data_IF_196775891771
#
_entry.id   IF_196775891771
#
_cell.length_a   1.000
_cell.length_b   1.000
_cell.length_c   1.000
_cell.angle_alpha   90.00
_cell.angle_beta   90.00
_cell.angle_gamma   90.00
#
_symmetry.space_group_name_H-M   'P 1'
#
loop_
_entity.id
_entity.type
_entity.pdbx_description
1 polymer ?
#
# COMPACT_ATOMS: atom_id res chain seq x y z
N UNK A 1 -33.99 2.61 -5.01
CA UNK A 1 -33.91 2.65 -3.51
C UNK A 1 -33.12 1.94 -3.38
N UNK A 2 -32.38 2.45 -1.73
CA UNK A 2 -32.05 1.71 -0.83
C UNK A 2 -32.16 0.11 -0.96
N UNK A 3 -31.05 -1.00 -0.97
CA UNK A 3 -31.45 -2.04 -0.95
C UNK A 3 -32.18 -2.28 0.65
N UNK A 4 -31.81 -1.92 1.55
CA UNK A 4 -32.85 -2.21 3.08
C UNK A 4 -33.83 -1.46 2.84
N UNK A 5 -34.30 -1.34 1.61
CA UNK A 5 -35.79 -0.88 1.82
C UNK A 5 -36.92 -2.13 1.37
N UNK A 6 -35.53 -3.33 0.15
CA UNK A 6 -36.34 -3.96 -0.24
C UNK A 6 -36.18 -5.19 0.72
N UNK A 7 -35.32 -5.52 1.79
CA UNK A 7 -35.26 -6.36 2.72
C UNK A 7 -35.96 -6.23 3.58
N UNK A 8 -36.51 -4.43 4.08
CA UNK A 8 -37.62 -4.55 5.28
C UNK A 8 -39.22 -4.24 4.71
N UNK A 9 -39.24 -4.64 3.33
CA UNK A 9 -41.04 -4.96 2.60
C UNK A 9 -40.66 -5.87 2.57
N UNK A 10 -39.97 -6.77 2.63
CA UNK A 10 -39.96 -8.45 2.25
C UNK A 10 -41.16 -9.17 3.51
N UNK A 11 -40.83 -8.51 4.89
CA UNK A 11 -41.46 -9.67 6.26
C UNK A 11 -42.91 -8.91 6.06
N UNK A 12 -43.08 -7.77 5.74
CA UNK A 12 -44.49 -7.02 5.90
C UNK A 12 -45.12 -7.02 5.00
N UNK A 13 -44.96 -7.50 3.69
CA UNK A 13 -45.48 -8.34 2.59
C UNK A 13 -45.97 -9.34 3.04
N UNK A 14 -45.08 -10.23 3.33
CA UNK A 14 -45.26 -11.71 4.53
C UNK A 14 -46.69 -11.64 4.76
N UNK A 15 -46.53 -10.75 5.75
CA UNK A 15 -47.02 -10.80 7.41
C UNK A 15 -48.64 -10.32 7.06
N UNK A 16 -48.38 -9.50 6.16
CA UNK A 16 -49.76 -8.63 5.74
C UNK A 16 -50.51 -9.80 4.64
N UNK A 17 -50.38 -10.62 3.69
CA UNK A 17 -50.98 -11.56 3.02
C UNK A 17 -50.81 -12.78 3.62
N UNK A 18 -49.82 -13.10 5.08
CA UNK A 18 -50.40 -14.76 5.49
C UNK A 18 -51.79 -14.05 6.28
N UNK A 19 -51.83 -13.36 7.19
CA UNK A 19 -52.71 -12.35 8.16
C UNK A 19 -54.16 -12.77 7.24
N UNK A 20 -54.10 -12.30 5.78
CA UNK A 20 -55.49 -12.51 4.77
C UNK A 20 -55.50 -13.98 4.33
N UNK A 21 -54.26 -15.03 4.50
CA UNK A 21 -54.54 -16.31 3.90
C UNK A 21 -54.94 -17.15 5.22
N UNK A 22 -54.65 -16.61 6.31
CA UNK A 22 -55.36 -17.49 7.60
C UNK A 22 -56.86 -16.99 7.99
N UNK A 23 -56.96 -15.96 7.68
CA UNK A 23 -58.62 -15.57 7.79
C UNK A 23 -59.89 -16.75 7.90
N UNK A 24 -60.43 -16.67 8.58
CA UNK A 24 -61.36 -18.04 8.56
C UNK A 24 -61.66 -18.06 7.04
N UNK A 25 -62.55 -18.87 6.64
CA UNK A 25 -63.70 -18.96 5.83
C UNK A 25 -65.39 -18.98 6.16
N UNK A 26 -65.97 -18.41 5.67
CA UNK A 26 -67.40 -18.01 6.04
C UNK A 26 -68.19 -19.97 6.06
N UNK A 27 -69.02 -19.82 7.09
CA UNK A 27 -69.17 -21.47 6.40
C UNK A 27 -70.32 -21.58 5.23
N UNK A 28 -70.10 -23.24 4.72
CA UNK A 28 -70.66 -22.94 3.51
C UNK A 28 -72.37 -23.20 3.60
N UNK A 29 -73.25 -22.01 3.40
CA UNK A 29 -74.80 -22.37 3.54
C UNK A 29 -75.41 -23.29 2.13
N UNK A 30 -75.86 -24.00 2.29
CA UNK A 30 -76.52 -24.76 1.43
C UNK A 30 -77.55 -23.71 0.67
N UNK A 31 -77.54 -23.86 -0.59
CA UNK A 31 -78.11 -23.06 -2.12
C UNK A 31 -77.52 -21.85 -2.30
N UNK A 32 -76.52 -21.30 -1.30
CA UNK A 32 -76.34 -19.42 -1.77
C UNK A 32 -74.88 -19.43 -2.28
N UNK A 33 -74.55 -19.92 -3.80
CA UNK A 33 -73.67 -19.98 -4.78
C UNK A 33 -73.70 -18.99 -5.99
N UNK A 34 -73.26 -17.67 -4.27
CA UNK A 34 -73.31 -15.88 -5.15
C UNK A 34 -72.18 -15.96 -5.20
N UNK A 35 -72.00 -14.55 -6.07
CA UNK A 35 -70.24 -14.40 -6.55
C UNK A 35 -69.45 -13.68 -5.68
N UNK A 36 -70.30 -13.07 -4.36
CA UNK A 36 -69.50 -13.37 -3.70
C UNK A 36 -68.28 -14.25 -2.54
N UNK A 37 -69.03 -15.14 -2.95
CA UNK A 37 -68.02 -16.89 -2.49
C UNK A 37 -67.05 -17.05 -3.63
N UNK A 38 -67.03 -16.93 -4.83
CA UNK A 38 -66.38 -17.19 -5.69
C UNK A 38 -65.25 -16.13 -5.80
N UNK A 39 -65.63 -14.58 -5.90
CA UNK A 39 -64.55 -13.80 -5.66
C UNK A 39 -63.73 -13.96 -4.58
N UNK A 40 -64.13 -13.78 -3.04
CA UNK A 40 -63.31 -14.64 -2.29
C UNK A 40 -62.41 -15.51 -2.09
N UNK A 41 -62.86 -16.60 -2.91
CA UNK A 41 -61.68 -18.31 -2.92
C UNK A 41 -61.08 -18.02 -3.53
N UNK A 42 -61.02 -17.17 -5.24
CA UNK A 42 -59.82 -16.33 -5.61
C UNK A 42 -59.09 -15.62 -5.01
N UNK A 43 -59.82 -14.77 -4.22
CA UNK A 43 -58.50 -13.67 -3.26
C UNK A 43 -58.02 -14.36 -2.53
N UNK A 44 -57.98 -15.38 -1.72
CA UNK A 44 -57.51 -16.59 -1.09
C UNK A 44 -56.44 -16.92 -1.65
N UNK A 45 -57.05 -17.61 -2.90
CA UNK A 45 -55.61 -18.73 -3.90
C UNK A 45 -54.75 -17.68 -4.61
N UNK A 46 -55.13 -16.18 -4.53
CA UNK A 46 -54.11 -15.25 -4.88
C UNK A 46 -53.02 -14.89 -3.59
N UNK A 47 -53.65 -14.36 -2.10
CA UNK A 47 -53.02 -14.38 -1.09
C UNK A 47 -51.85 -15.11 -0.59
N UNK A 48 -52.43 -16.51 -1.15
CA UNK A 48 -51.55 -18.01 -1.06
C UNK A 48 -50.23 -18.01 -1.43
N UNK A 49 -50.23 -17.96 -2.64
CA UNK A 49 -49.43 -17.57 -4.23
C UNK A 49 -48.67 -16.35 -3.57
N UNK A 50 -49.63 -14.82 -3.44
CA UNK A 50 -49.06 -13.86 -3.01
C UNK A 50 -47.64 -13.90 -2.14
N UNK A 51 -48.09 -15.16 -0.75
CA UNK A 51 -47.02 -14.44 0.28
C UNK A 51 -45.84 -14.57 -0.16
N UNK A 52 -45.46 -15.86 -0.85
CA UNK A 52 -44.07 -16.05 -1.17
C UNK A 52 -43.95 -15.44 -2.37
N UNK A 53 -44.59 -14.83 -3.32
CA UNK A 53 -43.60 -14.06 -4.57
C UNK A 53 -42.89 -13.21 -4.22
N UNK A 54 -43.76 -12.58 -3.42
CA UNK A 54 -43.97 -10.78 -2.75
C UNK A 54 -42.50 -11.07 -2.10
N UNK A 55 -42.09 -11.12 -0.75
CA UNK A 55 -40.99 -11.73 -0.36
C UNK A 55 -39.51 -11.81 -1.66
N UNK A 56 -40.30 -13.13 -2.05
CA UNK A 56 -38.80 -13.38 -2.76
C UNK A 56 -38.41 -12.56 -4.24
N UNK A 57 -39.15 -11.38 -4.78
CA UNK A 57 -39.39 -10.57 -5.38
C UNK A 57 -38.62 -9.18 -4.89
N UNK A 58 -39.00 -9.43 -3.62
CA UNK A 58 -38.25 -7.84 -3.05
C UNK A 58 -37.01 -8.41 -2.76
N UNK A 59 -36.71 -9.56 -2.04
CA UNK A 59 -35.37 -10.03 -1.59
C UNK A 59 -34.45 -10.05 -3.05
N UNK A 60 -34.73 -10.36 -4.11
CA UNK A 60 -34.28 -10.87 -5.86
C UNK A 60 -33.55 -8.84 -5.98
N UNK A 61 -34.85 -8.30 -5.99
CA UNK A 61 -34.94 -7.00 -6.56
C UNK A 61 -33.69 -6.13 -5.31
N UNK A 62 -33.60 -6.41 -4.09
CA UNK A 62 -32.61 -5.83 -3.10
C UNK A 62 -31.01 -6.46 -3.44
N UNK A 63 -30.91 -7.65 -3.62
CA UNK A 63 -29.72 -8.38 -4.03
C UNK A 63 -29.49 -7.78 -5.33
N UNK A 64 -29.84 -7.75 -6.20
CA UNK A 64 -29.72 -6.66 -8.05
C UNK A 64 -29.15 -5.57 -7.68
N UNK A 65 -30.02 -5.12 -6.77
CA UNK A 65 -29.32 -3.20 -6.08
C UNK A 65 -28.54 -2.99 -5.36
N UNK A 66 -28.21 -4.29 -4.51
CA UNK A 66 -27.08 -4.14 -4.05
C UNK A 66 -25.29 -4.62 -4.56
N UNK A 67 -25.74 -5.63 -5.51
CA UNK A 67 -24.67 -6.13 -6.30
C UNK A 67 -24.62 -4.95 -7.84
N UNK A 68 -25.58 -4.35 -8.08
CA UNK A 68 -25.33 -3.04 -8.76
C UNK A 68 -24.47 -1.72 -8.19
N UNK A 69 -25.04 -1.71 -6.88
CA UNK A 69 -24.47 -0.38 -5.68
C UNK A 69 -22.74 -0.90 -5.53
N UNK A 70 -22.56 -1.69 -5.24
CA UNK A 70 -21.16 -2.24 -5.34
C UNK A 70 -20.40 -2.29 -6.76
N UNK A 71 -20.96 -2.32 -7.87
CA UNK A 71 -20.40 -2.45 -9.44
C UNK A 71 -20.02 -0.56 -10.09
N UNK A 72 -21.17 0.04 -9.59
CA UNK A 72 -21.13 1.48 -9.76
C UNK A 72 -19.88 2.26 -8.68
N UNK A 73 -20.05 1.47 -7.42
CA UNK A 73 -19.02 2.27 -6.57
C UNK A 73 -17.15 1.50 -6.76
N UNK A 74 -16.99 0.19 -7.54
CA UNK A 74 -16.18 0.24 -8.04
C UNK A 74 -15.72 0.97 -9.46
N UNK A 75 -16.13 1.08 -9.99
CA UNK A 75 -16.28 1.68 -11.23
C UNK A 75 -16.11 3.65 -10.53
N UNK A 76 -16.40 4.31 -9.96
CA UNK A 76 -16.60 5.33 -9.73
C UNK A 76 -14.61 5.80 -9.02
N UNK A 77 -14.50 4.65 -8.38
CA UNK A 77 -12.98 4.51 -7.54
C UNK A 77 -12.04 4.30 -8.91
N UNK A 78 -12.05 3.34 -9.54
CA UNK A 78 -11.19 2.94 -10.26
C UNK A 78 -11.32 4.03 -11.67
N UNK A 79 -12.35 4.80 -12.06
CA UNK A 79 -12.24 6.75 -12.80
C UNK A 79 -11.20 7.47 -12.12
N UNK A 80 -11.53 7.63 -10.61
CA UNK A 80 -11.27 8.41 -10.01
C UNK A 80 -9.19 8.17 -9.91
N UNK A 81 -8.70 7.10 -9.40
CA UNK A 81 -8.18 6.37 -9.72
C UNK A 81 -6.87 6.59 -10.72
N UNK A 82 -7.49 6.23 -12.12
CA UNK A 82 -7.04 6.48 -13.40
C UNK A 82 -6.76 8.01 -13.72
N UNK A 83 -8.00 9.13 -13.23
CA UNK A 83 -7.73 10.50 -13.96
C UNK A 83 -6.24 11.01 -12.90
N UNK A 84 -5.97 10.47 -12.13
CA UNK A 84 -5.31 10.85 -10.94
C UNK A 84 -3.63 9.90 -11.33
N UNK A 85 -3.89 8.77 -11.75
CA UNK A 85 -2.63 8.14 -12.46
C UNK A 85 -2.23 9.07 -13.26
N UNK A 86 -2.99 9.64 -14.44
CA UNK A 86 -3.04 10.20 -15.67
C UNK A 86 -2.24 11.83 -15.37
N UNK A 87 -2.87 12.34 -13.95
CA UNK A 87 -2.28 13.19 -13.63
C UNK A 87 -0.98 13.14 -13.60
N UNK A 88 -0.67 12.60 -12.43
CA UNK A 88 0.93 11.83 -12.41
C UNK A 88 1.81 11.84 -13.61
N UNK A 89 1.17 11.20 -14.36
CA UNK A 89 1.98 10.99 -15.47
C UNK A 89 2.31 11.89 -16.08
N UNK A 90 1.61 13.16 -15.97
CA UNK A 90 1.54 14.17 -17.19
C UNK A 90 2.77 15.61 -16.08
N UNK A 91 3.29 15.07 -15.28
CA UNK A 91 3.45 16.20 -14.24
C UNK A 91 5.15 15.95 -14.74
N UNK A 92 6.08 16.93 -14.21
CA UNK A 92 7.17 16.69 -14.05
C UNK A 92 7.90 16.30 -12.77
N UNK A 93 8.89 15.90 -12.94
CA UNK A 93 9.63 15.30 -11.95
C UNK A 93 9.84 16.50 -10.05
N UNK A 94 10.12 17.66 -10.44
CA UNK A 94 10.37 19.02 -9.95
C UNK A 94 9.09 18.91 -9.17
N UNK A 95 7.41 19.11 -10.06
CA UNK A 95 6.13 19.15 -9.62
C UNK A 95 5.79 18.05 -8.95
N UNK A 96 6.05 17.19 -9.11
CA UNK A 96 6.18 15.35 -8.57
C UNK A 96 6.28 15.31 -7.16
N UNK A 97 8.11 15.96 -6.99
CA UNK A 97 8.58 16.35 -5.39
C UNK A 97 8.21 17.21 -4.59
N UNK A 98 7.69 18.79 -4.99
CA UNK A 98 6.75 19.64 -4.49
C UNK A 98 5.53 18.87 -4.22
N UNK A 99 4.66 18.14 -4.51
CA UNK A 99 3.71 17.67 -4.27
C UNK A 99 3.65 16.80 -3.61
N UNK A 100 4.81 16.00 -3.45
CA UNK A 100 5.11 14.90 -2.07
C UNK A 100 5.46 15.67 -0.86
N UNK A 101 5.97 16.48 -1.20
CA UNK A 101 6.66 17.45 0.30
C UNK A 101 5.27 18.21 0.66
N UNK A 102 4.24 18.91 -0.18
CA UNK A 102 3.00 19.20 0.84
C UNK A 102 2.25 17.94 0.89
N UNK A 103 2.21 16.72 0.38
CA UNK A 103 1.36 15.72 1.09
C UNK A 103 2.13 15.32 2.53
N UNK A 104 3.29 15.82 2.74
CA UNK A 104 3.77 15.53 3.92
C UNK A 104 3.88 16.83 4.93
N UNK A 105 4.15 18.20 4.38
CA UNK A 105 4.09 19.46 5.39
C UNK A 105 2.41 19.15 5.80
N UNK A 106 1.74 19.22 5.25
CA UNK A 106 -0.36 19.04 5.61
C UNK A 106 -0.61 17.50 6.47
N UNK A 107 0.55 16.79 7.01
CA UNK A 107 0.42 15.65 8.07
C UNK A 107 1.73 16.33 9.42
N UNK A 108 2.23 17.66 9.17
CA UNK A 108 3.10 17.84 10.63
C UNK A 108 4.35 17.44 10.43
N UNK A 109 5.21 16.71 9.07
CA UNK A 109 6.21 16.82 8.84
C UNK A 109 6.93 18.26 8.71
N UNK A 110 8.01 19.06 9.14
CA UNK A 110 8.90 19.63 8.65
C UNK A 110 9.56 18.72 7.37
N UNK A 111 9.07 19.20 5.75
CA UNK A 111 10.16 19.39 5.06
C UNK A 111 11.20 20.04 3.89
N UNK A 112 12.46 19.63 4.54
CA UNK A 112 13.36 20.14 3.42
C UNK A 112 13.88 19.38 2.31
N UNK A 113 14.19 19.89 1.00
CA UNK A 113 14.02 19.79 -0.13
C UNK A 113 15.65 19.62 -0.26
N UNK A 114 16.25 18.70 -0.58
CA UNK A 114 17.80 18.09 -0.70
C UNK A 114 17.43 18.97 -2.31
N UNK A 115 17.84 19.84 -2.38
CA UNK A 115 18.02 21.57 -3.82
C UNK A 115 18.84 20.60 -4.66
N UNK A 116 17.96 20.32 -5.57
CA UNK A 116 18.58 19.39 -7.22
C UNK A 116 20.19 19.72 -7.58
N UNK A 117 21.19 18.78 -7.43
CA UNK A 117 22.12 18.94 -8.10
C UNK A 117 23.75 18.13 -7.51
N UNK A 118 23.63 17.89 -6.06
CA UNK A 118 24.78 17.09 -5.43
C UNK A 118 24.55 15.71 -5.24
N UNK A 119 25.72 15.27 -4.88
CA UNK A 119 25.99 13.56 -5.56
C UNK A 119 25.01 12.97 -4.18
N UNK A 120 23.42 13.64 -3.97
CA UNK A 120 23.44 13.33 -2.42
C UNK A 120 22.48 11.76 -2.28
N UNK A 121 23.35 10.81 -3.14
CA UNK A 121 22.84 9.43 -2.34
C UNK A 121 21.81 8.92 -2.93
N UNK A 122 20.62 9.47 -3.33
CA UNK A 122 19.60 9.48 -3.77
C UNK A 122 18.48 9.58 -3.00
N UNK A 123 18.52 10.35 -2.02
CA UNK A 123 17.59 11.16 -1.30
C UNK A 123 17.50 12.28 -1.84
N UNK A 124 15.55 12.71 -2.21
CA UNK A 124 15.10 13.60 -2.84
C UNK A 124 14.17 14.89 -1.80
N UNK A 125 13.87 13.97 -0.63
CA UNK A 125 13.33 15.27 0.56
C UNK A 125 13.58 14.33 1.70
N UNK A 126 13.86 15.26 2.44
CA UNK A 126 13.89 15.03 4.10
C UNK A 126 13.36 15.19 5.05
N UNK A 127 12.58 14.07 5.48
CA UNK A 127 11.21 15.26 6.59
C UNK A 127 11.59 14.93 8.01
N UNK A 128 11.35 16.18 8.67
CA UNK A 128 11.51 15.84 10.26
C UNK A 128 10.59 16.05 11.14
N UNK A 129 9.56 14.91 11.97
CA UNK A 129 8.60 15.42 12.58
C UNK A 129 8.99 14.54 14.50
N UNK A 130 8.64 15.01 15.48
CA UNK A 130 8.58 14.27 16.60
C UNK A 130 10.27 13.99 17.59
N UNK A 131 11.04 15.19 16.28
CA UNK A 131 12.35 14.58 16.96
C UNK A 131 12.69 13.53 16.23
N UNK A 132 12.65 12.93 15.21
CA UNK A 132 13.11 11.48 14.03
C UNK A 132 13.37 12.67 12.87
N UNK A 133 14.28 11.98 12.70
CA UNK A 133 14.26 12.03 11.01
C UNK A 133 13.73 10.88 10.28
N UNK A 134 13.74 11.03 8.51
CA UNK A 134 12.88 10.34 7.73
C UNK A 134 13.51 10.88 6.21
N UNK A 135 13.58 10.09 5.39
CA UNK A 135 14.30 10.26 3.85
C UNK A 135 13.57 9.43 3.10
N UNK A 136 12.79 10.47 2.14
CA UNK A 136 12.02 10.28 1.23
C UNK A 136 12.54 10.41 0.02
N UNK A 137 12.56 8.89 -1.13
CA UNK A 137 13.10 8.42 -2.28
C UNK A 137 11.93 8.45 -3.02
N UNK A 138 11.77 9.68 -4.22
CA UNK A 138 10.93 9.82 -5.30
C UNK A 138 11.28 9.33 -6.61
N UNK A 139 12.63 8.55 -6.89
CA UNK A 139 13.49 8.00 -8.11
C UNK A 139 12.87 7.03 -8.16
N UNK A 140 12.41 6.97 -10.00
CA UNK A 140 11.53 6.53 -10.82
C UNK A 140 10.62 6.16 -10.64
N UNK A 141 9.52 7.15 -10.16
CA UNK A 141 8.46 7.37 -9.95
C UNK A 141 7.47 7.22 -11.22
N UNK A 142 7.63 7.70 -12.44
CA UNK A 142 7.06 7.02 -13.39
C UNK A 142 6.77 5.38 -13.79
N UNK A 143 8.05 5.03 -13.17
CA UNK A 143 8.51 3.30 -13.95
C UNK A 143 6.99 2.41 -13.45
N UNK A 144 6.23 1.67 -14.16
CA UNK A 144 5.58 0.50 -14.12
C UNK A 144 5.20 0.05 -13.00
N UNK A 145 6.39 -0.69 -13.13
CA UNK A 145 7.27 -1.59 -11.48
C UNK A 145 8.43 -1.09 -11.29
N UNK A 146 8.36 -0.73 -10.00
CA UNK A 146 9.75 -0.54 -8.92
C UNK A 146 10.38 -1.89 -8.09
N UNK A 147 11.89 -2.10 -8.25
CA UNK A 147 12.38 -3.22 -8.17
C UNK A 147 13.06 -2.71 -6.39
N UNK A 148 12.95 -4.30 -6.21
CA UNK A 148 14.02 -4.32 -4.38
C UNK A 148 15.34 -3.16 -4.44
N UNK A 149 15.84 -3.09 -5.49
CA UNK A 149 17.08 -2.38 -5.70
C UNK A 149 16.66 -1.06 -5.17
N UNK A 150 16.00 -0.35 -5.42
CA UNK A 150 15.27 1.50 -4.83
C UNK A 150 15.53 1.04 -3.55
N UNK A 151 14.72 0.04 -2.88
CA UNK A 151 14.50 -0.22 -1.55
C UNK A 151 15.61 -0.39 -0.62
N UNK A 152 16.16 -1.77 -1.17
CA UNK A 152 17.72 -1.66 -0.80
C UNK A 152 18.50 -0.62 -0.63
N UNK A 153 18.70 0.48 -1.92
CA UNK A 153 19.28 2.10 -1.74
C UNK A 153 19.01 2.61 -0.56
N UNK A 154 17.81 3.16 -0.93
CA UNK A 154 16.88 3.71 0.41
C UNK A 154 17.71 3.42 1.72
N UNK A 155 16.92 2.15 1.84
CA UNK A 155 17.71 1.36 3.64
C UNK A 155 18.99 1.63 3.83
N UNK A 156 20.12 1.58 2.93
CA UNK A 156 21.47 2.25 2.89
C UNK A 156 21.32 3.13 2.89
N UNK A 157 20.86 4.39 2.92
CA UNK A 157 20.67 5.54 2.96
C UNK A 157 20.47 6.15 4.44
N UNK A 158 19.36 5.32 4.82
CA UNK A 158 18.56 5.53 5.69
C UNK A 158 19.56 5.27 7.12
N UNK A 159 20.39 3.88 6.93
CA UNK A 159 21.80 3.45 8.21
C UNK A 159 22.97 4.46 8.24
N UNK A 160 23.54 5.25 6.61
CA UNK A 160 24.23 6.14 6.73
C UNK A 160 24.06 7.27 7.43
N UNK A 161 22.51 7.96 7.16
CA UNK A 161 21.77 9.19 7.59
C UNK A 161 21.79 8.96 9.57
N UNK A 162 21.23 7.88 9.79
CA UNK A 162 20.67 7.81 11.06
C UNK A 162 19.06 8.01 11.39
N UNK A 163 18.27 7.81 10.02
CA UNK A 163 17.16 8.21 9.95
C UNK A 163 16.10 7.14 10.79
N UNK A 164 15.47 7.54 10.81
CA UNK A 164 14.79 6.73 11.81
C UNK A 164 13.32 6.08 10.84
N UNK A 165 13.36 6.27 9.66
CA UNK A 165 12.31 5.54 8.98
C UNK A 165 12.55 6.32 7.31
N UNK A 166 11.60 5.34 6.29
CA UNK A 166 12.17 5.95 4.80
C UNK A 166 10.68 5.68 4.18
N UNK A 167 10.54 6.58 2.98
CA UNK A 167 9.42 6.49 1.98
C UNK A 167 9.96 6.49 0.64
N UNK A 168 9.63 5.18 0.35
CA UNK A 168 10.05 5.28 -1.33
C UNK A 168 8.33 5.69 -2.23
N UNK A 169 8.16 6.23 -3.16
CA UNK A 169 7.34 6.94 -3.43
C UNK A 169 7.26 6.66 -4.95
N UNK A 170 5.92 6.10 -5.87
CA UNK A 170 5.94 5.76 -7.01
C UNK A 170 4.37 5.96 -7.35
N UNK A 171 4.32 6.68 -9.06
CA UNK A 171 2.83 6.35 -9.36
C UNK A 171 2.71 5.26 -9.97
N UNK A 172 3.65 4.23 -10.13
CA UNK A 172 3.76 2.62 -10.58
C UNK A 172 3.40 1.52 -9.18
N UNK A 173 3.63 0.45 -9.28
CA UNK A 173 3.13 -0.47 -8.18
C UNK A 173 4.72 -1.38 -7.85
N UNK A 174 5.21 -1.40 -6.47
CA UNK A 174 6.82 -2.30 -6.33
C UNK A 174 6.78 -4.06 -6.95
N UNK A 175 7.63 -4.19 -6.90
CA UNK A 175 7.81 -6.25 -7.00
C UNK A 175 7.39 -6.65 -5.43
N UNK A 176 7.04 -7.54 -5.55
CA UNK A 176 6.89 -8.50 -4.02
C UNK A 176 7.95 -8.83 -3.47
N UNK A 177 9.47 -9.07 -4.06
CA UNK A 177 10.69 -8.72 -3.47
C UNK A 177 10.72 -7.46 -2.94
N UNK A 178 10.11 -6.26 -3.44
CA UNK A 178 10.04 -4.97 -2.87
C UNK A 178 9.55 -4.84 -1.50
N UNK A 179 8.20 -5.14 -2.04
CA UNK A 179 6.79 -5.07 -0.63
C UNK A 179 7.58 -6.11 0.34
N UNK A 180 8.23 -7.62 0.28
CA UNK A 180 8.83 -8.39 1.56
C UNK A 180 10.41 -7.92 2.08
N UNK A 181 11.16 -6.75 1.32
CA UNK A 181 12.08 -5.91 1.61
C UNK A 181 11.57 -5.17 2.40
N UNK A 182 10.68 -4.21 2.48
CA UNK A 182 10.11 -3.27 3.63
C UNK A 182 9.15 -4.09 4.79
N UNK A 183 8.55 -4.94 4.40
CA UNK A 183 8.35 -5.92 5.55
C UNK A 183 9.49 -6.24 6.95
N UNK A 184 8.81 -5.70 8.20
CA UNK A 184 10.04 -5.79 9.57
C UNK A 184 10.86 -4.43 9.16
N UNK A 185 11.34 -4.15 8.11
CA UNK A 185 11.81 -2.35 8.06
C UNK A 185 10.98 -1.68 8.53
N UNK A 186 11.73 -0.19 8.77
CA UNK A 186 11.25 1.59 9.20
C UNK A 186 10.90 2.08 7.78
N UNK A 187 10.40 1.27 6.41
CA UNK A 187 10.26 1.60 5.29
C UNK A 187 9.03 1.16 4.90
N UNK A 188 8.47 2.60 4.13
CA UNK A 188 7.28 2.58 3.81
C UNK A 188 7.15 2.69 1.99
N UNK A 189 6.87 2.05 1.70
CA UNK A 189 6.07 2.12 -0.03
C UNK A 189 4.88 2.58 -0.27
N UNK A 190 4.78 3.98 -1.43
CA UNK A 190 3.35 4.83 -1.52
C UNK A 190 3.42 4.67 -2.96
N UNK A 191 2.32 3.92 -3.46
CA UNK A 191 2.12 3.76 -4.94
C UNK A 191 0.95 5.07 -5.09
N UNK A 192 1.11 5.01 -6.17
CA UNK A 192 0.19 6.36 -6.90
C UNK A 192 -1.36 6.33 -6.21
N UNK A 193 -2.25 5.82 -5.76
CA UNK A 193 -3.27 5.66 -4.94
C UNK A 193 -2.71 5.84 -3.73
N UNK A 194 -1.83 5.70 -3.12
CA UNK A 194 -1.48 6.19 -1.44
C UNK A 194 -0.90 7.18 -1.35
N UNK A 195 -0.16 7.98 -2.38
CA UNK A 195 0.15 9.14 -2.47
C UNK A 195 -0.69 10.00 -2.79
N UNK A 196 -2.28 9.67 -3.40
CA UNK A 196 -3.34 10.49 -3.54
C UNK A 196 -4.50 10.86 -2.39
N UNK A 197 -4.09 9.48 -1.58
CA UNK A 197 -4.75 9.78 -0.31
C UNK A 197 -3.97 10.91 0.43
N UNK A 198 -2.29 10.50 0.42
CA UNK A 198 -1.61 11.38 1.21
C UNK A 198 -1.90 12.78 0.83
N UNK A 199 -1.73 13.27 -0.63
CA UNK A 199 -2.33 14.34 -0.66
C UNK A 199 -3.94 14.76 -0.61
N UNK A 200 -5.21 13.90 -0.72
CA UNK A 200 -6.26 14.89 -0.33
C UNK A 200 -6.67 14.53 1.11
N UNK A 201 -6.02 14.12 1.73
CA UNK A 201 -6.98 13.66 3.08
C UNK A 201 -6.89 15.03 4.15
N UNK A 202 -5.90 15.79 3.41
CA UNK A 202 -5.72 17.21 4.08
C UNK A 202 -5.41 17.60 6.04
N UNK A 203 -5.86 16.26 6.85
CA UNK A 203 -5.58 15.97 8.11
C UNK A 203 -5.33 14.31 8.45
N UNK A 204 -4.72 14.13 9.59
CA UNK A 204 -3.92 12.59 10.16
C UNK A 204 -5.10 11.72 9.84
N UNK A 205 -5.48 11.28 8.57
CA UNK A 205 -5.90 9.92 8.19
C UNK A 205 -6.16 8.51 9.22
N UNK A 206 -7.14 8.78 10.37
CA UNK A 206 -7.13 8.25 11.54
C UNK A 206 -7.87 6.36 11.16
N UNK A 207 -6.97 5.96 9.84
CA UNK A 207 -7.55 4.83 9.34
C UNK A 207 -6.50 4.38 8.44
N UNK A 208 -5.68 4.54 7.62
CA UNK A 208 -4.62 4.23 6.55
C UNK A 208 -3.64 4.18 7.51
N UNK A 209 -3.35 3.04 8.52
CA UNK A 209 -2.46 2.11 9.19
C UNK A 209 -1.75 3.40 9.61
N UNK A 210 -2.05 4.18 10.15
CA UNK A 210 -1.03 5.04 11.24
C UNK A 210 -0.63 4.00 12.45
N UNK A 211 -0.21 3.02 12.21
CA UNK A 211 0.25 2.49 13.14
C UNK A 211 1.97 3.48 12.82
N UNK A 212 2.18 4.44 14.14
CA UNK A 212 3.31 4.66 14.74
C UNK A 212 4.09 3.69 14.03
N UNK A 213 6.03 3.55 13.77
CA UNK A 213 6.80 3.12 13.94
C UNK A 213 6.94 3.23 15.48
N UNK A 214 6.41 1.52 15.77
CA UNK A 214 6.74 1.83 17.41
C UNK A 214 8.43 1.84 17.58
N UNK A 215 9.23 2.29 18.56
CA UNK A 215 10.50 2.87 18.45
C UNK A 215 11.26 1.41 19.06
N UNK A 216 11.20 0.66 18.13
CA UNK A 216 12.31 -0.63 18.40
C UNK A 216 13.90 0.46 17.95
N UNK A 217 14.11 0.19 19.73
CA UNK A 217 15.12 1.20 20.07
C UNK A 217 16.91 1.11 19.18
N UNK A 218 17.42 2.19 18.77
CA UNK A 218 18.34 2.58 18.01
C UNK A 218 19.31 1.49 18.86
N UNK A 219 19.87 0.77 18.18
CA UNK A 219 21.44 0.16 18.71
C UNK A 219 21.80 1.11 19.64
N UNK A 220 22.16 1.12 20.81
CA UNK A 220 22.48 1.88 21.18
C UNK A 220 23.84 1.96 21.53
N UNK A 221 24.44 3.38 20.53
CA UNK A 221 25.99 3.49 20.48
C UNK A 221 26.82 3.25 21.67
N UNK A 222 27.50 2.06 21.50
CA UNK A 222 28.45 2.10 22.68
C UNK A 222 29.69 2.65 22.66
N UNK A 223 30.10 3.49 23.59
CA UNK A 223 30.97 4.98 23.57
C UNK A 223 32.24 3.78 24.10
N UNK A 224 32.96 3.81 22.73
CA UNK A 224 34.70 3.47 23.06
C UNK A 224 35.57 4.17 22.54
N UNK A 225 35.69 5.38 23.18
CA UNK A 225 36.88 6.72 23.43
C UNK A 225 38.26 6.32 24.25
N UNK A 226 38.74 4.94 24.25
CA UNK A 226 40.06 4.82 24.50
C UNK A 226 41.18 3.76 23.82
N UNK A 227 41.90 4.69 23.57
CA UNK A 227 43.66 3.41 22.99
C UNK A 227 44.94 4.40 23.62
N UNK A 228 45.82 3.82 23.72
CA UNK A 228 46.38 2.12 23.42
C UNK A 228 46.57 1.07 24.33
N UNK A 229 46.43 -0.05 24.04
CA UNK A 229 47.43 -1.16 24.55
C UNK A 229 47.56 -2.67 23.95
N UNK A 230 48.48 -3.44 23.29
CA UNK A 230 49.12 -4.65 23.12
C UNK A 230 48.04 -5.60 23.53
N UNK A 231 48.48 -6.68 22.29
CA UNK A 231 48.44 -8.24 22.37
C UNK A 231 47.41 -9.43 22.10
N UNK A 232 47.45 -9.94 20.88
CA UNK A 232 46.69 -11.11 20.78
C UNK A 232 45.61 -11.41 19.76
N UNK A 233 45.63 -11.65 18.41
CA UNK A 233 45.52 -12.77 17.64
C UNK A 233 44.65 -14.07 18.76
N UNK A 234 44.21 -14.57 17.30
CA UNK A 234 43.63 -14.68 15.97
C UNK A 234 42.41 -15.25 16.19
N UNK A 235 41.77 -15.99 14.90
CA UNK A 235 41.43 -15.19 13.96
C UNK A 235 40.36 -15.34 12.84
N UNK A 236 39.81 -14.69 11.91
CA UNK A 236 38.73 -14.99 10.65
C UNK A 236 39.42 -14.33 9.82
N UNK A 237 39.54 -14.64 8.61
CA UNK A 237 39.82 -14.29 6.97
C UNK A 237 39.46 -12.82 7.00
N UNK A 238 40.80 -11.99 7.44
CA UNK A 238 40.49 -10.33 6.85
C UNK A 238 40.43 -10.10 5.34
N UNK A 239 39.51 -9.53 5.45
CA UNK A 239 39.69 -8.85 3.63
C UNK A 239 40.78 -7.63 3.84
N UNK A 240 41.31 -7.57 2.38
CA UNK A 240 42.68 -6.47 2.63
C UNK A 240 42.22 -5.40 2.37
N UNK A 241 43.02 -4.38 2.90
CA UNK A 241 42.75 -3.06 2.16
C UNK A 241 43.77 -3.17 0.93
N UNK A 242 42.81 -1.97 0.19
CA UNK A 242 43.56 -1.88 -1.40
C UNK A 242 44.97 -0.87 -0.96
N UNK A 243 45.76 -1.29 -1.41
CA UNK A 243 47.42 -0.44 -1.29
C UNK A 243 47.22 0.93 -2.16
N UNK A 244 46.84 1.36 -2.68
CA UNK A 244 46.19 2.60 -3.09
C UNK A 244 45.74 3.43 -2.47
N UNK A 245 44.60 3.20 -2.07
CA UNK A 245 43.55 4.30 -1.10
C UNK A 245 43.03 3.64 0.34
N UNK A 246 43.44 2.79 0.65
CA UNK A 246 43.25 2.30 2.02
C UNK A 246 41.52 1.21 2.36
N UNK A 247 41.17 1.61 0.78
CA UNK A 247 39.26 1.07 1.29
C UNK A 247 39.94 -0.58 1.03
N UNK A 248 38.48 -1.10 1.66
CA UNK A 248 37.77 -2.63 1.24
C UNK A 248 38.44 -3.23 0.33
N UNK A 249 38.82 -4.48 -0.28
CA UNK A 249 38.67 -4.83 -1.36
C UNK A 249 37.52 -6.37 -1.51
N UNK A 250 37.42 -6.27 -2.91
CA UNK A 250 36.25 -7.07 -3.79
C UNK A 250 36.87 -7.58 -4.37
N UNK A 251 36.39 -9.47 -4.12
CA UNK A 251 36.92 -10.35 -4.95
C UNK A 251 36.62 -10.54 -5.91
N UNK A 252 37.10 -10.30 -7.16
CA UNK A 252 36.64 -10.50 -9.02
C UNK A 252 37.40 -11.55 -9.36
N UNK A 253 36.91 -12.01 -10.94
CA UNK A 253 37.42 -13.09 -11.56
C UNK A 253 38.35 -12.18 -12.67
N UNK A 254 39.25 -12.26 -13.13
CA UNK A 254 39.75 -11.76 -14.87
C UNK A 254 39.08 -12.44 -15.35
N UNK A 255 38.36 -11.80 -16.48
CA UNK A 255 37.53 -12.59 -18.28
C UNK A 255 38.61 -12.30 -18.90
N UNK A 256 39.36 -11.52 -19.21
CA UNK A 256 40.73 -11.61 -20.12
C UNK A 256 42.13 -11.72 -19.92
N UNK A 257 42.68 -12.48 -20.83
CA UNK A 257 44.51 -11.70 -20.59
C UNK A 257 44.72 -13.24 -20.07
N UNK A 258 46.31 -13.51 -19.70
CA UNK A 258 47.28 -14.65 -19.16
C UNK A 258 46.69 -14.88 -17.87
N UNK A 259 45.74 -14.14 -17.22
CA UNK A 259 44.70 -14.81 -15.78
C UNK A 259 43.87 -14.73 -16.21
N UNK A 260 43.25 -14.73 -17.08
CA UNK A 260 41.79 -15.49 -17.33
C UNK A 260 41.52 -16.40 -16.24
N UNK A 261 40.18 -16.50 -15.80
CA UNK A 261 39.49 -17.28 -14.63
C UNK A 261 40.50 -17.28 -13.30
N UNK A 262 41.42 -16.83 -13.06
CA UNK A 262 41.60 -16.51 -11.94
C UNK A 262 41.34 -15.30 -10.90
N UNK A 263 41.01 -15.21 -9.97
CA UNK A 263 40.43 -14.83 -8.87
C UNK A 263 41.27 -13.91 -8.30
N UNK A 264 40.96 -12.61 -8.10
CA UNK A 264 42.20 -11.52 -7.52
C UNK A 264 40.85 -10.39 -6.35
N UNK A 265 41.80 -9.87 -5.55
CA UNK A 265 41.27 -8.18 -4.86
C UNK A 265 41.12 -7.44 -6.00
N UNK A 266 40.06 -6.53 -6.19
CA UNK A 266 40.48 -5.39 -7.01
C UNK A 266 39.51 -4.41 -5.92
N UNK A 267 39.66 -3.08 -5.64
CA UNK A 267 39.54 -2.48 -5.02
C UNK A 267 38.02 -2.17 -5.08
N UNK A 268 37.24 -1.46 -3.97
CA UNK A 268 35.73 -1.46 -3.80
C UNK A 268 35.36 -0.14 -4.77
N UNK A 269 36.64 0.79 -4.95
CA UNK A 269 36.10 2.02 -5.37
C UNK A 269 36.50 2.42 -6.82
N UNK A 270 36.48 1.02 -7.69
CA UNK A 270 36.62 1.00 -8.83
C UNK A 270 35.54 1.52 -10.02
N UNK A 271 35.63 2.74 -10.69
CA UNK A 271 37.19 2.60 -11.45
C UNK A 271 37.59 3.80 -10.67
N UNK A 272 37.40 4.39 -10.53
CA UNK A 272 38.42 5.57 -9.77
C UNK A 272 39.47 5.20 -8.88
N UNK A 273 39.55 4.21 -8.68
CA UNK A 273 40.98 2.81 -7.95
C UNK A 273 41.18 2.09 -8.78
N UNK A 274 42.15 1.96 -9.17
CA UNK A 274 42.88 0.84 -10.09
C UNK A 274 43.73 -0.50 -9.50
N UNK A 275 43.61 -0.02 -7.87
CA UNK A 275 44.40 -0.89 -6.77
C UNK A 275 43.93 -2.53 -6.70
N UNK A 276 44.47 -3.56 -6.98
CA UNK A 276 44.61 -5.09 -7.23
C UNK A 276 45.86 -5.59 -6.72
N UNK A 277 45.02 -6.75 -5.83
CA UNK A 277 46.10 -7.40 -5.26
C UNK A 277 46.07 -8.90 -5.49
N UNK A 278 46.73 -9.96 -5.60
CA UNK A 278 46.49 -11.50 -6.04
C UNK A 278 45.70 -11.72 -4.85
N UNK A 279 45.34 -12.97 -5.01
CA UNK A 279 44.78 -14.22 -3.55
C UNK A 279 45.95 -15.00 -2.71
#
# INVERSE_FOLDING_TARGET
MPWWVGVALAPVGYLLLHSVAMAPSAPLTPGGIGPSLIWGTWLKALAMAGQFIVPVVCLLGALLSFLQRRKRQALHQQVRDSSAADALERMSWRDFEVLVGEGFRQRGYSVQESGGGGADGGVDLVLRKDGETFVVQCKQWKALKVGVSVVRELFGVMAARGAAGGFVVSSGRFTDEAEAFAQGRNIRLLTGPALLQLIRSGRPAAGASTAPVRAASAPRAAQASTSPAAAGAASAAAVPACPVCSQSMVRRVAKRGASAGSAFWGCSAYPACKGTRPL
#
